data_IF_063371074133
#
_entry.id   IF_063371074133
#
_cell.length_a   1.000
_cell.length_b   1.000
_cell.length_c   1.000
_cell.angle_alpha   90.00
_cell.angle_beta   90.00
_cell.angle_gamma   90.00
#
_symmetry.space_group_name_H-M   'P 1'
#
loop_
_entity.id
_entity.type
_entity.pdbx_description
1 polymer ?
#
# COMPACT_ATOMS: atom_id res chain seq x y z
N UNK A 1 11.57 -23.09 -2.88
CA UNK A 1 11.91 -21.97 -2.08
C UNK A 1 12.04 -20.80 -2.59
N UNK A 2 11.30 -19.56 -1.93
CA UNK A 2 11.02 -18.23 -2.78
C UNK A 2 10.26 -17.37 -1.41
N UNK A 3 10.27 -15.82 -2.07
CA UNK A 3 8.99 -15.04 -1.48
C UNK A 3 8.09 -15.52 -2.32
N UNK A 4 7.55 -15.14 -1.41
CA UNK A 4 5.65 -15.60 -1.85
C UNK A 4 5.03 -13.68 -1.99
N UNK A 5 5.67 -12.90 -0.78
CA UNK A 5 4.80 -11.49 -0.66
C UNK A 5 6.24 -10.54 -0.82
N UNK A 6 6.81 -9.68 -1.38
CA UNK A 6 7.42 -8.83 -1.34
C UNK A 6 7.14 -7.39 -1.44
N UNK A 7 6.93 -6.57 0.05
CA UNK A 7 6.82 -4.99 -0.07
C UNK A 7 7.81 -4.86 0.14
N UNK A 8 7.75 -3.03 -0.62
CA UNK A 8 8.81 -2.20 -0.56
C UNK A 8 8.72 -0.93 -0.30
N UNK A 9 9.19 -0.04 0.93
CA UNK A 9 8.88 1.33 1.17
C UNK A 9 10.04 2.00 0.62
N UNK A 10 8.87 3.15 -0.54
CA UNK A 10 10.02 3.70 -1.07
C UNK A 10 10.10 5.36 -0.68
N UNK A 11 9.95 5.46 0.62
CA UNK A 11 9.94 6.56 1.63
C UNK A 11 8.35 7.85 0.51
N UNK A 12 8.75 8.76 0.43
CA UNK A 12 6.91 9.40 0.02
C UNK A 12 6.27 9.10 -1.17
N UNK A 13 6.87 8.23 -1.71
CA UNK A 13 6.18 7.39 -2.79
C UNK A 13 5.50 6.31 -2.76
N UNK A 14 5.39 6.07 -1.10
CA UNK A 14 4.46 4.99 -0.76
C UNK A 14 4.97 3.24 -0.68
N UNK A 15 3.77 2.48 -0.94
CA UNK A 15 4.23 1.18 -0.72
C UNK A 15 4.18 0.64 -2.21
N UNK A 16 5.27 -0.05 -2.24
CA UNK A 16 5.56 -1.09 -3.60
C UNK A 16 5.23 -2.78 -3.04
N UNK A 17 3.90 -3.59 -3.87
CA UNK A 17 3.83 -5.05 -3.29
C UNK A 17 3.74 -5.98 -4.63
N UNK A 18 4.60 -7.23 -4.58
CA UNK A 18 3.93 -8.21 -5.28
C UNK A 18 4.01 -8.95 -4.72
N UNK A 19 3.31 -9.86 -5.02
CA UNK A 19 3.06 -11.55 -4.53
C UNK A 19 2.82 -12.21 -5.74
N UNK A 20 3.17 -13.78 -4.89
CA UNK A 20 3.17 -15.16 -6.15
C UNK A 20 1.68 -15.63 -6.15
N UNK A 21 2.15 -16.90 -6.83
CA UNK A 21 0.88 -17.30 -7.35
C UNK A 21 -0.03 -17.69 -5.81
N UNK A 22 -1.41 -18.57 -6.27
CA UNK A 22 -2.27 -18.97 -5.31
C UNK A 22 -1.19 -20.39 -4.56
N UNK A 23 -0.78 -21.19 -5.25
CA UNK A 23 -0.16 -22.31 -4.84
C UNK A 23 1.08 -22.02 -3.99
N UNK A 24 1.98 -20.81 -4.24
CA UNK A 24 2.88 -20.17 -4.12
C UNK A 24 2.41 -19.58 -2.38
N UNK A 25 1.17 -19.37 -2.48
CA UNK A 25 0.88 -18.08 -1.04
C UNK A 25 0.31 -19.60 -0.19
N UNK A 26 -0.81 -20.67 -0.54
CA UNK A 26 -0.59 -22.10 -0.06
C UNK A 26 0.21 -22.43 0.90
N UNK A 27 1.36 -22.14 0.57
CA UNK A 27 2.56 -22.57 1.29
C UNK A 27 3.42 -21.98 2.28
N UNK A 28 2.53 -20.42 2.57
CA UNK A 28 2.70 -19.57 3.76
C UNK A 28 2.79 -20.10 5.49
N UNK A 29 3.20 -19.89 6.26
CA UNK A 29 2.91 -20.15 7.70
C UNK A 29 1.65 -19.15 8.01
N UNK A 30 1.63 -19.26 9.07
CA UNK A 30 0.88 -17.88 10.13
C UNK A 30 0.51 -16.61 9.72
N UNK A 31 1.20 -16.28 8.83
CA UNK A 31 0.52 -14.99 8.25
C UNK A 31 0.57 -15.06 6.78
N UNK A 32 -0.39 -16.28 6.33
CA UNK A 32 -1.04 -16.71 5.10
C UNK A 32 -1.80 -15.60 5.23
N UNK A 33 -2.42 -15.16 3.70
CA UNK A 33 -3.62 -13.88 3.69
C UNK A 33 -4.96 -15.04 3.92
N UNK A 34 -6.04 -14.39 4.52
CA UNK A 34 -7.51 -15.19 4.44
C UNK A 34 -8.15 -15.44 2.78
N UNK A 35 -8.01 -14.49 1.89
CA UNK A 35 -8.42 -14.70 1.02
C UNK A 35 -7.31 -14.53 0.13
N UNK A 36 -7.17 -16.21 -0.27
CA UNK A 36 -5.71 -16.42 -1.50
C UNK A 36 -5.85 -15.61 -2.66
N UNK A 37 -7.22 -16.04 -3.03
CA UNK A 37 -7.26 -15.12 -4.58
C UNK A 37 -7.07 -13.87 -5.16
N UNK A 38 -7.74 -12.80 -3.59
CA UNK A 38 -7.87 -11.57 -4.01
C UNK A 38 -5.79 -11.09 -3.39
N UNK A 39 -4.98 -11.98 -3.11
CA UNK A 39 -3.42 -11.42 -2.94
C UNK A 39 -2.59 -12.47 -3.93
N UNK A 40 -3.57 -12.96 -4.98
CA UNK A 40 -2.34 -14.00 -5.34
C UNK A 40 -2.19 -13.26 -7.05
N UNK A 41 -0.84 -13.45 -7.39
CA UNK A 41 -0.16 -12.92 -8.76
C UNK A 41 -0.56 -11.25 -8.79
N UNK A 42 -0.32 -10.33 -7.57
CA UNK A 42 -0.68 -9.10 -7.89
C UNK A 42 0.50 -8.68 -7.75
N UNK A 43 0.57 -6.96 -8.28
CA UNK A 43 1.56 -5.92 -8.31
C UNK A 43 1.19 -4.62 -8.32
N UNK A 44 1.01 -3.95 -7.09
CA UNK A 44 0.44 -3.01 -6.61
C UNK A 44 1.44 -1.79 -6.23
N UNK A 45 0.72 -0.23 -6.20
CA UNK A 45 1.45 0.53 -5.24
C UNK A 45 0.49 2.07 -5.12
N UNK A 46 0.62 1.63 -3.92
CA UNK A 46 -0.03 2.83 -2.89
C UNK A 46 0.50 4.10 -2.88
N UNK A 47 0.06 4.95 -3.10
CA UNK A 47 0.78 6.10 -2.35
C UNK A 47 0.75 6.46 -1.34
N UNK A 48 1.65 7.16 -0.61
CA UNK A 48 1.64 7.78 0.55
C UNK A 48 -0.03 8.97 0.94
N UNK A 49 -0.04 9.15 2.14
CA UNK A 49 -1.11 10.41 2.15
C UNK A 49 -0.20 11.15 3.00
N UNK A 50 -1.06 12.49 2.00
CA UNK A 50 -0.44 14.32 2.20
C UNK A 50 -0.71 14.14 3.83
N UNK A 51 0.52 15.09 4.46
CA UNK A 51 0.37 15.16 5.84
C UNK A 51 1.68 16.07 6.19
N UNK A 52 1.66 17.00 7.15
CA UNK A 52 3.04 17.66 7.68
C UNK A 52 3.80 17.03 8.20
N UNK A 53 4.91 17.09 7.29
CA UNK A 53 6.15 16.17 8.05
C UNK A 53 6.97 17.07 9.01
N UNK A 54 6.56 16.36 9.80
CA UNK A 54 7.86 16.81 11.06
C UNK A 54 8.69 15.99 10.79
N UNK A 55 8.93 14.74 11.24
CA UNK A 55 9.93 13.73 11.15
C UNK A 55 9.85 12.34 10.84
N UNK A 56 11.11 11.85 10.08
CA UNK A 56 10.36 10.56 9.18
C UNK A 56 10.92 9.61 9.74
N UNK A 57 11.93 9.21 11.14
CA UNK A 57 12.09 8.32 11.44
C UNK A 57 11.52 7.21 11.90
N UNK A 58 11.30 6.20 11.71
CA UNK A 58 10.51 4.99 11.80
C UNK A 58 9.57 4.86 10.95
N UNK A 59 9.38 5.77 10.11
CA UNK A 59 8.37 5.57 9.10
C UNK A 59 8.29 3.97 8.20
N UNK A 60 9.23 4.12 7.97
CA UNK A 60 9.29 2.86 7.54
C UNK A 60 9.07 1.64 7.73
N UNK A 61 9.28 1.50 9.21
CA UNK A 61 8.64 0.28 10.43
C UNK A 61 7.73 0.54 10.91
N UNK A 62 6.82 1.77 11.01
CA UNK A 62 5.38 2.20 10.80
C UNK A 62 4.46 2.11 9.73
N UNK A 63 4.89 1.73 8.59
CA UNK A 63 4.61 1.47 7.11
C UNK A 63 4.05 -0.13 7.59
N UNK A 64 5.21 -0.64 7.87
CA UNK A 64 5.20 -2.53 7.45
C UNK A 64 4.84 -2.88 8.81
N UNK A 65 4.37 -2.39 10.21
CA UNK A 65 4.02 -2.44 10.90
C UNK A 65 2.23 -2.70 10.89
N UNK A 66 1.82 -1.64 10.08
CA UNK A 66 0.80 -1.40 9.52
C UNK A 66 -0.03 -2.52 8.65
N UNK A 67 1.29 -2.96 7.96
CA UNK A 67 1.24 -3.75 6.56
C UNK A 67 0.26 -5.48 7.28
N UNK A 68 1.58 -5.57 8.04
CA UNK A 68 1.36 -6.42 9.12
C UNK A 68 0.30 -7.04 9.45
N UNK A 69 -0.24 -5.57 10.11
CA UNK A 69 -1.34 -5.72 10.46
C UNK A 69 -3.50 -5.82 10.17
N UNK A 70 -2.74 -4.61 9.34
CA UNK A 70 -3.87 -5.06 7.75
C UNK A 70 -3.81 -7.00 7.75
N UNK A 71 -3.05 -7.25 7.29
CA UNK A 71 -2.33 -8.42 6.88
C UNK A 71 -3.20 -9.48 7.50
N UNK A 72 -3.05 -9.13 8.88
CA UNK A 72 -3.19 -10.17 10.56
C UNK A 72 -4.90 -10.20 10.55
N UNK A 73 -5.20 -8.85 9.92
CA UNK A 73 -7.35 -8.45 9.79
C UNK A 73 -7.83 -9.04 8.72
N UNK A 74 -7.24 -9.95 7.75
CA UNK A 74 -7.80 -10.30 6.88
C UNK A 74 -8.00 -9.25 5.72
N UNK A 75 -7.47 -8.43 5.60
CA UNK A 75 -8.04 -6.97 4.61
C UNK A 75 -7.10 -7.19 3.45
N UNK A 76 -8.31 -6.99 2.28
CA UNK A 76 -7.62 -7.42 0.75
C UNK A 76 -6.33 -6.78 0.51
N UNK A 77 -5.57 -6.97 -0.28
CA UNK A 77 -4.39 -6.24 -0.57
C UNK A 77 -4.08 -4.92 -0.55
N UNK A 78 -5.09 -4.12 -1.06
CA UNK A 78 -4.95 -2.56 -1.55
C UNK A 78 -5.41 -2.33 -0.33
N UNK A 79 -6.03 -2.82 0.34
CA UNK A 79 -6.83 -1.73 1.69
C UNK A 79 -5.93 -2.11 2.23
N UNK A 80 -5.18 -3.10 2.31
CA UNK A 80 -3.78 -3.48 3.26
C UNK A 80 -2.69 -2.33 2.98
N UNK A 81 -2.48 -2.02 1.68
CA UNK A 81 -1.32 -1.14 0.93
C UNK A 81 -1.60 0.22 1.53
N UNK A 82 -3.05 0.44 1.36
CA UNK A 82 -3.50 1.94 1.91
C UNK A 82 -3.33 1.82 3.79
N UNK A 83 -3.85 1.01 4.54
CA UNK A 83 -3.61 1.40 6.05
C UNK A 83 -2.43 1.32 6.54
N UNK A 84 -1.48 0.81 5.17
CA UNK A 84 0.00 0.83 5.82
C UNK A 84 1.17 2.05 5.51
N UNK A 85 0.41 2.59 4.33
CA UNK A 85 0.78 3.97 4.05
C UNK A 85 0.02 4.98 5.13
N UNK A 86 -1.36 4.66 5.54
CA UNK A 86 -1.99 5.59 6.56
C UNK A 86 -1.65 5.49 7.86
N UNK A 87 -0.65 4.53 8.09
CA UNK A 87 0.06 4.24 9.61
C UNK A 87 1.53 4.96 9.40
N UNK A 88 2.26 4.98 8.24
CA UNK A 88 3.11 5.76 7.86
C UNK A 88 3.02 7.09 7.70
N UNK A 89 1.94 7.59 7.17
CA UNK A 89 1.08 9.03 7.11
C UNK A 89 1.39 9.52 8.43
N UNK A 90 0.82 8.95 9.48
CA UNK A 90 0.68 9.31 10.72
C UNK A 90 2.28 9.57 11.77
N UNK A 91 2.65 8.44 11.70
CA UNK A 91 4.05 8.28 12.40
C UNK A 91 4.70 10.18 11.96
N UNK A 92 4.48 10.09 10.72
CA UNK A 92 5.64 11.29 10.25
C UNK A 92 5.04 12.74 10.85
N UNK A 93 4.02 12.98 11.47
CA UNK A 93 3.24 14.18 12.11
C UNK A 93 4.17 14.39 13.11
N UNK A 94 5.21 13.41 13.81
CA UNK A 94 5.44 13.73 15.31
C UNK A 94 6.47 13.98 14.83
N UNK A 95 8.08 14.31 15.73
CA UNK A 95 9.55 13.92 15.58
C UNK A 95 10.01 13.13 15.96
N UNK A 96 9.39 12.13 16.87
CA UNK A 96 9.96 10.51 17.16
C UNK A 96 8.81 9.71 16.54
N UNK A 97 9.40 8.19 16.34
CA UNK A 97 8.90 7.44 15.58
C UNK A 97 7.14 6.61 15.77
N UNK A 98 7.04 7.43 17.20
CA UNK A 98 6.01 6.76 18.12
C UNK A 98 4.68 7.53 18.50
N UNK A 99 4.99 9.10 18.64
CA UNK A 99 4.01 9.49 19.13
C UNK A 99 2.86 9.89 17.75
N UNK A 100 2.95 10.29 17.00
CA UNK A 100 2.40 10.48 15.80
C UNK A 100 0.91 9.39 15.29
N UNK A 101 1.70 8.24 15.57
CA UNK A 101 1.11 6.57 15.77
C UNK A 101 -0.54 7.06 16.49
N UNK A 102 -1.36 6.92 15.36
CA UNK A 102 -3.44 6.64 15.95
C UNK A 102 -3.38 5.59 16.46
N UNK A 103 -4.62 5.40 16.68
CA UNK A 103 -5.38 4.02 17.07
C UNK A 103 -5.46 3.37 15.42
N UNK A 104 -5.85 2.50 15.46
CA UNK A 104 -6.38 1.72 14.42
C UNK A 104 -7.80 2.28 13.71
N UNK A 105 -8.56 2.31 14.59
CA UNK A 105 -10.09 3.08 14.11
C UNK A 105 -9.78 4.35 13.92
N UNK A 106 -9.14 5.13 14.32
CA UNK A 106 -8.86 6.53 14.29
C UNK A 106 -8.00 6.75 12.78
N UNK A 107 -6.85 5.43 12.51
CA UNK A 107 -6.51 5.37 11.27
C UNK A 107 -7.71 4.90 10.17
N UNK A 108 -7.96 4.28 10.25
CA UNK A 108 -9.18 3.84 9.11
C UNK A 108 -10.21 5.13 8.76
N UNK A 109 -10.65 5.51 10.06
CA UNK A 109 -11.57 6.97 9.60
C UNK A 109 -11.01 7.85 9.10
N UNK A 110 -10.02 7.69 9.08
CA UNK A 110 -9.34 9.37 8.72
C UNK A 110 -9.06 8.98 6.79
N UNK A 111 -8.78 7.53 6.42
CA UNK A 111 -8.93 7.34 5.70
C UNK A 111 -10.35 7.64 4.67
N UNK A 112 -11.78 6.77 5.63
CA UNK A 112 -12.53 6.85 4.93
C UNK A 112 -13.50 8.21 4.89
N UNK A 113 -12.71 9.15 5.33
CA UNK A 113 -12.89 10.52 5.10
C UNK A 113 -12.32 11.48 4.65
N UNK A 114 -11.62 10.70 3.12
CA UNK A 114 -11.12 11.40 1.78
C UNK A 114 -9.85 11.89 2.23
N UNK A 115 -9.02 11.39 3.00
CA UNK A 115 -7.82 11.73 3.38
C UNK A 115 -7.18 11.64 1.93
N UNK A 116 -6.54 12.82 1.55
CA UNK A 116 -5.80 12.90 0.49
C UNK A 116 -4.58 12.47 0.01
N UNK A 117 -4.43 11.70 -1.48
CA UNK A 117 -2.98 10.64 -1.09
C UNK A 117 -2.00 12.03 -2.22
N UNK A 118 -0.81 11.56 -2.16
CA UNK A 118 0.21 11.78 -3.14
C UNK A 118 0.60 11.42 -4.37
N UNK A 119 -0.44 11.78 -5.02
CA UNK A 119 -0.81 11.46 -6.66
C UNK A 119 -0.30 12.14 -7.81
N UNK A 120 -1.03 13.56 -7.07
CA UNK A 120 -1.07 14.31 -8.80
C UNK A 120 -0.61 15.95 -8.30
N UNK A 121 0.06 16.93 -9.43
CA UNK A 121 0.66 17.51 -9.59
C UNK A 121 0.05 19.02 -8.17
N UNK A 122 0.80 19.32 -7.67
CA UNK A 122 0.63 21.05 -7.69
C UNK A 122 1.09 21.41 -8.72
N UNK A 123 0.47 22.85 -9.04
CA UNK A 123 0.72 23.86 -10.20
C UNK A 123 2.31 23.92 -10.53
N UNK A 124 3.38 23.51 -9.84
CA UNK A 124 4.56 23.66 -9.25
C UNK A 124 5.50 21.99 -9.36
N UNK A 125 4.76 21.05 -9.26
CA UNK A 125 5.75 19.76 -8.77
C UNK A 125 5.13 18.68 -9.93
N UNK A 126 5.55 17.99 -10.53
CA UNK A 126 5.00 17.00 -11.45
C UNK A 126 5.08 15.47 -9.90
N UNK A 127 3.83 15.49 -9.81
CA UNK A 127 3.69 14.14 -8.82
C UNK A 127 4.81 13.11 -8.87
N UNK A 128 4.71 12.30 -7.70
CA UNK A 128 5.76 11.89 -6.93
C UNK A 128 5.69 10.54 -7.32
N UNK A 129 4.45 10.12 -7.98
CA UNK A 129 4.44 8.47 -8.54
C UNK A 129 3.44 8.44 -9.77
N UNK A 130 3.61 9.36 -10.91
CA UNK A 130 3.25 9.08 -11.97
C UNK A 130 3.92 7.74 -12.59
N UNK A 131 3.36 6.83 -13.08
CA UNK A 131 3.55 5.53 -13.24
C UNK A 131 2.96 5.12 -14.68
N UNK A 132 2.61 6.21 -15.05
CA UNK A 132 1.33 5.57 -16.40
C UNK A 132 2.35 5.27 -18.05
N UNK A 133 4.03 6.24 -18.05
CA UNK A 133 4.49 5.46 -18.85
C UNK A 133 5.34 4.19 -18.37
N UNK A 134 4.96 3.33 -17.85
CA UNK A 134 5.52 2.47 -17.23
C UNK A 134 4.48 1.34 -17.38
N UNK A 135 4.07 1.34 -17.99
CA UNK A 135 2.60 0.09 -18.03
C UNK A 135 1.85 -0.13 -16.78
N UNK A 136 1.74 0.85 -16.05
CA UNK A 136 1.23 0.82 -14.39
C UNK A 136 -0.29 1.39 -15.25
N UNK A 137 -1.27 1.31 -14.53
CA UNK A 137 -2.96 1.35 -14.71
C UNK A 137 -3.23 2.26 -13.25
N UNK A 138 -3.52 2.99 -13.14
CA UNK A 138 -4.81 3.89 -11.97
C UNK A 138 -5.60 3.55 -11.88
N UNK A 139 -6.26 2.80 -10.56
CA UNK A 139 -7.45 2.22 -10.29
C UNK A 139 -7.83 3.25 -9.26
N UNK A 140 -8.92 4.22 -9.85
CA UNK A 140 -9.73 5.10 -9.13
C UNK A 140 -10.35 4.63 -7.54
N UNK A 141 -11.26 3.74 -7.91
CA UNK A 141 -11.93 3.34 -6.95
C UNK A 141 -11.02 2.66 -5.83
N UNK A 142 -9.99 2.33 -5.96
CA UNK A 142 -9.04 1.82 -4.69
C UNK A 142 -8.05 2.66 -4.27
N UNK A 143 -7.96 3.26 -5.12
CA UNK A 143 -6.43 4.16 -5.18
C UNK A 143 -5.47 3.57 -5.08
N UNK A 144 -5.26 2.98 -6.23
CA UNK A 144 -3.93 2.60 -6.38
C UNK A 144 -3.47 1.44 -7.65
N UNK A 145 -2.21 1.98 -8.24
CA UNK A 145 -1.82 1.92 -9.23
C UNK A 145 -1.23 -0.06 -9.20
N UNK A 146 -1.89 -0.57 -10.24
CA UNK A 146 -1.82 -1.81 -10.90
C UNK A 146 -0.70 -1.89 -11.74
N UNK A 147 0.11 -3.11 -12.03
CA UNK A 147 1.51 -3.03 -12.61
C UNK A 147 0.96 -4.13 -13.55
N UNK A 148 1.62 -3.93 -14.75
CA UNK A 148 2.01 -4.95 -15.98
C UNK A 148 2.24 -6.10 -15.52
N UNK A 149 2.30 -6.83 -14.63
CA UNK A 149 2.18 -8.08 -14.33
C UNK A 149 0.90 -8.45 -13.41
N UNK A 150 0.26 -7.89 -12.88
CA UNK A 150 -0.88 -7.29 -11.89
C UNK A 150 -2.11 -8.91 -12.88
N UNK A 151 -2.45 -9.73 -12.30
CA UNK A 151 -3.56 -10.93 -12.67
C UNK A 151 -4.97 -10.42 -12.97
N UNK A 152 -5.41 -9.38 -12.13
CA UNK A 152 -6.61 -8.39 -12.08
C UNK A 152 -6.80 -7.83 -13.90
N UNK A 153 -5.76 -6.92 -14.51
CA UNK A 153 -5.51 -6.83 -15.34
C UNK A 153 -6.06 -7.99 -16.66
N UNK A 154 -5.64 -9.18 -16.64
CA UNK A 154 -5.33 -9.55 -17.74
C UNK A 154 -6.62 -10.21 -18.43
N UNK A 155 -7.55 -10.21 -16.82
CA UNK A 155 -8.64 -10.92 -17.53
C UNK A 155 -10.05 -9.94 -17.71
N UNK A 156 -8.92 -8.72 -18.09
CA UNK A 156 -9.94 -7.46 -18.98
C UNK A 156 -9.95 -7.42 -20.42
N UNK A 157 -8.71 -7.75 -20.72
CA UNK A 157 -8.10 -8.03 -22.38
C UNK A 157 -8.64 -9.61 -23.15
N UNK A 158 -9.92 -10.05 -22.18
CA UNK A 158 -10.32 -11.07 -23.66
C UNK A 158 -11.90 -10.78 -23.57
N UNK A 159 -12.55 -9.37 -23.27
CA UNK A 159 -14.37 -9.50 -23.20
C UNK A 159 -14.05 -8.56 -24.56
#
# INVERSE_FOLDING_TARGET
MGVRIAGIKVGHRGLYLCTNSIESLEHMGRAQPTKLSAWANRELWAPCFETPVIGSTGSGDATIAGFLLGLMRGMPPEATLSAACAVGACSVEAADALSGIKSWPETLERIASGWPRLLLKSKHRKSPLDMSHFGWHWQENLEVWTGPRDASLVHRATL
#
